data_IF_785912453584
#
_entry.id   IF_785912453584
#
_cell.length_a   1.000
_cell.length_b   1.000
_cell.length_c   1.000
_cell.angle_alpha   90.00
_cell.angle_beta   90.00
_cell.angle_gamma   90.00
#
_symmetry.space_group_name_H-M   'P 1'
#
loop_
_entity.id
_entity.type
_entity.pdbx_description
1 polymer ?
#
# COMPACT_ATOMS: atom_id res chain seq x y z
N UNK A 1 -13.34 -24.21 -34.99
CA UNK A 1 -11.51 -23.25 -34.54
C UNK A 1 -11.88 -22.22 -33.80
N UNK A 2 -11.11 -22.61 -32.37
CA UNK A 2 -12.03 -21.79 -31.42
C UNK A 2 -10.87 -20.81 -31.55
N UNK A 3 -11.39 -19.45 -31.50
CA UNK A 3 -10.91 -18.35 -31.39
C UNK A 3 -9.99 -17.87 -30.53
N UNK A 4 -8.06 -18.11 -30.30
CA UNK A 4 -8.28 -17.79 -28.78
C UNK A 4 -8.07 -16.45 -28.90
N UNK A 5 -8.75 -16.00 -27.79
CA UNK A 5 -8.51 -14.77 -26.88
C UNK A 5 -7.16 -14.29 -26.92
N UNK A 6 -6.53 -13.19 -27.45
CA UNK A 6 -5.28 -12.35 -27.44
C UNK A 6 -5.06 -11.58 -26.40
N UNK A 7 -4.52 -12.05 -25.41
CA UNK A 7 -4.52 -11.30 -24.33
C UNK A 7 -3.33 -10.29 -24.58
N UNK A 8 -3.14 -9.32 -24.60
CA UNK A 8 -2.42 -8.26 -24.66
C UNK A 8 -1.51 -7.35 -23.61
N UNK A 9 -0.57 -7.40 -23.23
CA UNK A 9 0.52 -7.46 -21.52
C UNK A 9 0.93 -6.03 -21.79
N UNK A 10 0.55 -4.92 -21.00
CA UNK A 10 1.51 -3.76 -21.14
C UNK A 10 2.24 -3.84 -19.45
N UNK A 11 3.58 -3.19 -19.73
CA UNK A 11 4.46 -2.79 -18.93
C UNK A 11 4.65 -1.48 -19.11
N UNK A 12 4.21 -0.45 -17.95
CA UNK A 12 4.60 1.00 -18.16
C UNK A 12 6.06 1.21 -16.91
N UNK A 13 7.04 1.67 -17.74
CA UNK A 13 8.36 1.56 -17.19
C UNK A 13 8.36 3.14 -15.86
N UNK A 14 8.57 2.34 -14.84
CA UNK A 14 8.46 3.25 -13.53
C UNK A 14 7.47 3.88 -13.43
N UNK A 15 6.37 2.85 -13.30
CA UNK A 15 4.92 2.82 -12.83
C UNK A 15 5.16 2.83 -11.51
N UNK A 16 5.83 1.37 -11.16
CA UNK A 16 5.70 1.16 -9.72
C UNK A 16 6.20 2.68 -8.74
N UNK A 17 7.30 3.52 -9.42
CA UNK A 17 8.30 4.41 -8.75
C UNK A 17 6.91 5.64 -8.33
N UNK A 18 6.32 5.55 -9.97
CA UNK A 18 5.23 6.81 -9.65
C UNK A 18 4.07 6.59 -8.55
N UNK A 19 3.81 5.44 -8.48
CA UNK A 19 2.96 5.02 -7.63
C UNK A 19 3.12 4.58 -6.24
N UNK A 20 4.18 4.52 -5.94
CA UNK A 20 5.07 4.84 -4.52
C UNK A 20 4.88 6.43 -3.99
N UNK A 21 5.54 7.22 -4.98
CA UNK A 21 5.64 8.75 -4.74
C UNK A 21 4.19 9.29 -4.76
N UNK A 22 3.29 8.83 -5.45
CA UNK A 22 1.65 9.19 -5.35
C UNK A 22 1.22 8.70 -4.24
N UNK A 23 1.16 7.42 -3.88
CA UNK A 23 0.76 6.94 -2.40
C UNK A 23 1.53 8.24 -0.65
N UNK A 24 2.88 8.41 -0.78
CA UNK A 24 3.20 8.94 -0.13
C UNK A 24 3.09 10.63 -0.20
N UNK A 25 2.10 11.19 -1.39
CA UNK A 25 1.57 11.87 -1.42
C UNK A 25 0.23 12.21 -0.51
N UNK A 26 -0.36 11.18 -0.88
CA UNK A 26 -1.39 10.92 -0.09
C UNK A 26 -1.64 10.85 1.03
N UNK A 27 -0.36 9.91 1.51
CA UNK A 27 -0.17 10.15 3.00
C UNK A 27 0.53 11.66 3.92
N UNK A 28 0.94 12.38 3.07
CA UNK A 28 1.25 13.41 4.03
C UNK A 28 -0.29 14.21 3.51
N UNK A 29 -0.85 13.97 2.51
CA UNK A 29 -2.45 14.66 2.82
C UNK A 29 -3.23 14.11 3.82
N UNK A 30 -2.73 13.26 4.42
CA UNK A 30 -3.89 12.87 4.98
C UNK A 30 -5.05 11.76 4.67
N UNK A 31 -4.70 11.46 3.20
CA UNK A 31 -5.91 10.82 2.22
C UNK A 31 -5.97 9.33 2.41
N UNK A 32 -6.88 8.49 2.59
CA UNK A 32 -7.26 7.16 2.51
C UNK A 32 -6.08 6.62 3.93
N UNK A 33 -5.62 7.48 4.76
CA UNK A 33 -5.10 6.85 6.16
C UNK A 33 -5.92 5.90 7.00
N UNK A 34 -5.89 4.93 6.80
CA UNK A 34 -6.47 3.63 7.61
C UNK A 34 -5.58 2.98 8.69
N UNK A 35 -4.47 3.46 9.15
CA UNK A 35 -3.68 3.08 10.43
C UNK A 35 -3.33 4.23 11.03
N UNK A 36 -2.77 4.75 12.30
CA UNK A 36 -1.89 5.87 13.14
C UNK A 36 -0.56 4.71 13.91
N UNK A 37 0.74 4.79 13.28
CA UNK A 37 1.28 4.13 14.15
C UNK A 37 1.70 5.22 15.47
N UNK A 38 2.05 4.46 16.42
CA UNK A 38 2.19 5.62 17.57
C UNK A 38 3.65 4.87 17.95
N UNK A 39 4.65 5.66 18.24
CA UNK A 39 5.99 5.13 18.83
C UNK A 39 6.33 6.52 19.84
N UNK A 40 6.01 5.95 21.06
CA UNK A 40 6.18 6.88 22.24
C UNK A 40 5.39 8.11 22.22
N UNK A 41 5.42 9.30 22.07
CA UNK A 41 4.64 10.51 21.94
C UNK A 41 4.29 10.43 20.57
N UNK A 42 5.26 9.54 19.28
CA UNK A 42 5.39 10.36 18.14
C UNK A 42 4.09 9.58 17.46
N UNK A 43 3.15 10.37 16.66
CA UNK A 43 2.12 9.48 15.51
C UNK A 43 2.30 9.51 14.40
N UNK A 44 2.41 8.59 13.41
CA UNK A 44 2.41 8.75 12.01
C UNK A 44 1.06 7.97 11.50
N UNK A 45 0.48 8.88 10.70
CA UNK A 45 -0.40 8.60 9.60
C UNK A 45 -0.31 7.56 8.72
N UNK A 46 -0.68 6.20 8.29
CA UNK A 46 -0.28 5.99 6.98
C UNK A 46 -1.00 4.80 6.39
N UNK A 47 -1.00 4.20 5.49
CA UNK A 47 -1.34 3.05 4.68
C UNK A 47 -1.04 1.92 5.06
N UNK A 48 -2.36 0.50 5.82
CA UNK A 48 -2.04 -0.47 6.23
C UNK A 48 -1.46 -1.17 5.10
N UNK A 49 -1.59 -0.97 4.07
CA UNK A 49 -1.51 -2.26 2.90
C UNK A 49 0.42 -1.83 2.59
N UNK A 50 0.37 -0.44 2.30
CA UNK A 50 1.79 -0.31 2.24
C UNK A 50 2.94 -0.42 3.43
N UNK A 51 2.59 -0.37 4.61
CA UNK A 51 3.13 -0.53 6.14
C UNK A 51 3.39 -2.28 6.07
N UNK A 52 2.42 -3.29 5.51
CA UNK A 52 2.42 -4.74 5.50
C UNK A 52 3.14 -5.25 4.60
N UNK A 53 3.28 -4.77 3.08
CA UNK A 53 3.99 -5.11 2.03
C UNK A 53 5.78 -4.83 2.19
N UNK A 54 5.77 -3.62 3.10
CA UNK A 54 7.45 -3.37 3.27
C UNK A 54 8.00 -3.94 4.47
N UNK A 55 6.98 -4.43 5.45
CA UNK A 55 6.68 -5.06 7.19
C UNK A 55 6.30 -5.97 7.40
N UNK A 56 7.06 -7.74 7.26
CA UNK A 56 6.40 -8.92 8.00
C UNK A 56 5.72 -8.75 9.16
N UNK A 57 6.05 -7.85 9.89
CA UNK A 57 5.80 -7.66 10.87
C UNK A 57 4.56 -6.64 11.47
N UNK A 58 4.29 -5.73 10.91
CA UNK A 58 3.40 -5.13 11.18
C UNK A 58 2.09 -5.71 10.19
N UNK A 59 2.42 -6.18 8.77
CA UNK A 59 1.47 -7.53 8.23
C UNK A 59 0.84 -8.43 9.07
N UNK A 60 1.18 -9.19 9.98
CA UNK A 60 1.38 -10.03 10.87
C UNK A 60 0.32 -9.05 12.19
N UNK A 61 0.62 -8.36 12.18
CA UNK A 61 -0.18 -7.38 13.63
C UNK A 61 -1.51 -6.92 12.60
N UNK A 62 -1.22 -6.57 11.78
CA UNK A 62 -2.80 -5.85 11.31
C UNK A 62 -3.79 -7.44 10.43
N UNK A 63 -2.73 -8.19 10.21
CA UNK A 63 -3.85 -9.15 9.88
C UNK A 63 -4.36 -10.05 11.74
N UNK A 64 -3.85 -9.82 12.67
CA UNK A 64 -4.30 -10.45 13.60
C UNK A 64 -5.06 -9.53 14.38
N UNK A 65 -5.16 -8.56 14.32
CA UNK A 65 -5.75 -7.26 14.65
C UNK A 65 -6.69 -6.43 13.45
N UNK A 66 -7.96 -6.76 13.51
CA UNK A 66 -8.29 -6.51 12.11
C UNK A 66 -8.97 -5.05 12.24
N UNK A 67 -9.01 -4.64 13.68
CA UNK A 67 -9.72 -3.92 14.33
C UNK A 67 -8.68 -2.36 14.60
N UNK A 68 -7.70 -2.93 14.69
CA UNK A 68 -7.00 -2.04 15.21
C UNK A 68 -6.73 -0.76 14.11
#
# INVERSE_FOLDING_TARGET
MASGVEVLRFQLPGHEAATLRNMNQLRAEERFCDVTIVADSLKFRGHKVILAACSPFLRDQFLLNPSS
#
